data_IF_953781893550
#
_entry.id   IF_953781893550
#
_cell.length_a   1.000
_cell.length_b   1.000
_cell.length_c   1.000
_cell.angle_alpha   90.00
_cell.angle_beta   90.00
_cell.angle_gamma   90.00
#
_symmetry.space_group_name_H-M   'P 1'
#
loop_
_entity.id
_entity.type
_entity.pdbx_description
1 polymer ?
#
# COMPACT_ATOMS: atom_id res chain seq x y z
N UNK A 1 -16.10 9.39 18.55
CA UNK A 1 -15.06 9.10 17.07
C UNK A 1 -15.33 7.62 16.66
N UNK A 2 -15.14 7.06 15.62
CA UNK A 2 -15.95 5.88 15.04
C UNK A 2 -14.26 5.31 14.71
N UNK A 3 -14.33 4.26 14.67
CA UNK A 3 -12.63 3.07 14.83
C UNK A 3 -12.93 3.34 13.01
N UNK A 4 -11.63 3.45 12.77
CA UNK A 4 -11.20 2.92 10.66
C UNK A 4 -11.74 1.96 10.60
N UNK A 5 -12.42 1.31 10.06
CA UNK A 5 -12.49 -0.36 9.32
C UNK A 5 -11.33 -0.61 9.01
N UNK A 6 -11.21 -1.93 9.59
CA UNK A 6 -9.53 -2.38 9.34
C UNK A 6 -9.14 -2.30 7.60
N UNK A 7 -8.09 -2.25 7.33
CA UNK A 7 -7.32 -1.84 5.72
C UNK A 7 -7.40 -3.12 4.91
N UNK A 8 -8.53 -3.49 3.87
CA UNK A 8 -8.73 -4.84 3.62
C UNK A 8 -7.24 -4.71 2.80
N UNK A 9 -6.87 -6.28 3.04
CA UNK A 9 -5.91 -6.52 1.85
C UNK A 9 -6.33 -6.94 0.91
N UNK A 10 -5.56 -6.38 -0.49
CA UNK A 10 -6.35 -6.87 -1.76
C UNK A 10 -4.74 -7.43 -2.45
N UNK A 11 -4.85 -8.50 -3.77
CA UNK A 11 -3.54 -8.34 -4.43
C UNK A 11 -3.80 -8.14 -5.59
N UNK A 12 -2.27 -7.70 -6.21
CA UNK A 12 -2.30 -7.07 -7.20
C UNK A 12 -2.18 -8.32 -8.37
N UNK A 13 -2.52 -8.50 -9.75
CA UNK A 13 -2.19 -8.94 -10.99
C UNK A 13 -1.21 -10.15 -10.92
N UNK A 14 -0.15 -9.47 -10.21
CA UNK A 14 1.31 -10.13 -9.88
C UNK A 14 1.42 -10.87 -8.16
N UNK A 15 -0.37 -10.92 -7.32
CA UNK A 15 -0.15 -11.36 -6.02
C UNK A 15 0.82 -10.80 -5.26
N UNK A 16 1.03 -9.79 -5.48
CA UNK A 16 1.68 -8.37 -4.36
C UNK A 16 1.01 -7.81 -3.58
N UNK A 17 1.42 -8.06 -2.23
CA UNK A 17 0.44 -7.54 -1.07
C UNK A 17 -0.01 -5.74 -1.48
N UNK A 18 -1.33 -5.66 -1.16
CA UNK A 18 -1.90 -3.90 -1.45
C UNK A 18 -2.76 -3.94 -0.09
N UNK A 19 -2.44 -2.73 0.57
CA UNK A 19 -3.31 -2.23 1.44
C UNK A 19 -4.44 -0.71 1.17
N UNK A 20 -5.53 -0.62 1.29
CA UNK A 20 -6.01 0.70 0.69
C UNK A 20 -6.41 1.04 1.92
N UNK A 21 -6.28 2.68 2.33
CA UNK A 21 -7.34 2.92 3.09
C UNK A 21 -8.19 3.91 2.78
N UNK A 22 -9.95 3.50 3.09
CA UNK A 22 -10.37 4.56 2.67
C UNK A 22 -11.03 5.79 3.75
N UNK A 23 -12.18 6.43 3.33
CA UNK A 23 -12.98 7.18 4.26
C UNK A 23 -13.82 6.35 5.03
N UNK A 24 -14.59 6.70 6.16
CA UNK A 24 -15.59 6.21 6.60
C UNK A 24 -16.52 6.66 6.00
N UNK A 25 -16.46 7.46 5.12
CA UNK A 25 -17.99 8.08 4.19
C UNK A 25 -17.92 7.60 2.97
N UNK A 26 -16.72 6.72 2.80
CA UNK A 26 -16.53 6.46 1.28
C UNK A 26 -17.63 5.93 0.38
N UNK A 27 -17.96 6.56 -0.80
CA UNK A 27 -18.73 6.33 -1.77
C UNK A 27 -18.20 5.98 -2.72
N UNK A 28 -18.58 5.02 -3.67
CA UNK A 28 -18.59 4.46 -4.98
C UNK A 28 -18.74 5.09 -6.03
N UNK A 29 -19.66 6.54 -5.68
CA UNK A 29 -20.30 7.73 -6.94
C UNK A 29 -18.95 8.62 -6.95
N UNK A 30 -18.21 8.64 -5.90
CA UNK A 30 -17.25 9.74 -5.71
C UNK A 30 -16.40 10.04 -6.10
N UNK A 31 -15.26 11.11 -6.52
CA UNK A 31 -14.07 10.96 -7.10
C UNK A 31 -13.29 11.88 -5.69
N UNK A 32 -12.14 10.80 -5.10
CA UNK A 32 -11.37 11.27 -4.43
C UNK A 32 -10.29 11.32 -4.65
N UNK A 33 -9.12 12.21 -4.23
CA UNK A 33 -7.74 11.76 -4.24
C UNK A 33 -6.97 10.90 -3.40
N UNK A 34 -5.95 10.19 -5.00
CA UNK A 34 -5.27 9.06 -4.32
C UNK A 34 -3.88 9.75 -3.75
N UNK A 35 -3.42 9.06 -2.86
CA UNK A 35 -2.11 9.02 -2.20
C UNK A 35 -1.58 7.47 -2.54
N UNK A 36 -0.27 7.70 -2.81
CA UNK A 36 0.48 6.46 -2.94
C UNK A 36 1.80 6.74 -1.73
N UNK A 37 1.39 5.79 -0.68
CA UNK A 37 2.62 5.55 0.41
C UNK A 37 3.38 4.50 -0.48
N UNK A 38 5.06 4.54 -0.46
CA UNK A 38 5.71 3.82 -1.03
C UNK A 38 7.07 3.85 0.20
N UNK A 39 7.67 2.28 0.50
CA UNK A 39 8.75 2.36 1.46
C UNK A 39 9.26 1.70 0.28
N UNK A 40 10.69 1.84 -0.04
CA UNK A 40 11.40 1.24 -1.07
C UNK A 40 13.01 0.49 -0.12
N UNK A 41 12.61 0.54 1.56
CA UNK A 41 13.73 -0.34 2.07
C UNK A 41 13.66 -1.73 1.57
N UNK A 42 14.41 -2.39 1.14
CA UNK A 42 14.47 -3.92 0.43
C UNK A 42 14.75 -4.50 2.35
N UNK A 43 13.71 -5.71 1.93
CA UNK A 43 13.53 -6.36 3.25
C UNK A 43 12.26 -6.12 4.10
N UNK A 44 11.72 -4.55 4.17
CA UNK A 44 10.90 -4.19 4.71
C UNK A 44 9.49 -4.32 4.14
N UNK A 45 8.53 -4.15 5.32
CA UNK A 45 7.02 -5.11 4.92
C UNK A 45 6.17 -3.47 5.28
N UNK A 46 5.35 -3.15 4.04
CA UNK A 46 4.58 -2.21 4.29
C UNK A 46 2.79 -2.22 4.64
N UNK A 47 2.47 -3.45 3.77
CA UNK A 47 1.32 -4.23 3.85
C UNK A 47 1.29 -5.02 5.00
N UNK A 48 0.24 -4.85 6.46
CA UNK A 48 0.32 -5.87 7.22
C UNK A 48 -1.10 -5.63 8.20
N UNK A 49 -1.34 -6.81 9.01
CA UNK A 49 -2.73 -6.32 10.02
C UNK A 49 -2.42 -5.84 10.88
N UNK A 50 -2.01 -4.72 10.87
CA UNK A 50 -1.79 -4.25 11.90
C UNK A 50 -2.47 -2.91 12.52
N UNK A 51 -3.06 -2.85 13.50
CA UNK A 51 -3.84 -1.59 13.69
C UNK A 51 -2.79 -0.62 14.11
N UNK A 52 -3.02 0.30 13.56
CA UNK A 52 -2.07 1.57 13.89
C UNK A 52 -2.99 3.09 13.23
N UNK A 53 -2.18 4.07 14.13
CA UNK A 53 -2.68 5.33 14.06
C UNK A 53 -1.95 6.18 13.35
N UNK A 54 -2.12 7.01 12.02
CA UNK A 54 -0.69 7.43 11.49
C UNK A 54 -1.58 8.62 10.99
N UNK A 55 -0.21 9.39 10.62
CA UNK A 55 -0.66 10.82 9.49
C UNK A 55 -1.62 10.51 8.64
N UNK A 56 -1.42 9.42 8.03
CA UNK A 56 -1.92 8.58 6.64
C UNK A 56 -3.65 8.87 7.25
N UNK A 57 -3.47 7.94 8.35
CA UNK A 57 -5.38 8.08 9.33
C UNK A 57 -6.25 9.51 8.86
N UNK A 58 -4.95 11.20 9.67
CA UNK A 58 -5.65 11.63 9.67
C UNK A 58 -6.09 12.52 8.02
N UNK A 59 -5.40 11.95 7.47
CA UNK A 59 -5.98 12.76 5.76
C UNK A 59 -6.84 11.74 5.33
N UNK A 60 -6.92 10.44 5.40
CA UNK A 60 -8.20 9.62 5.03
C UNK A 60 -9.59 10.15 5.42
N UNK A 61 -9.43 10.58 7.06
CA UNK A 61 -10.61 10.95 8.10
C UNK A 61 -10.96 12.55 7.73
N UNK A 62 -9.96 13.06 7.54
CA UNK A 62 -10.25 14.79 7.98
C UNK A 62 -10.57 15.51 6.26
N UNK A 63 -9.47 14.91 5.34
CA UNK A 63 -9.51 15.23 4.29
C UNK A 63 -10.65 14.10 2.70
N UNK A 64 -10.47 13.25 3.27
CA UNK A 64 -11.10 12.25 2.41
C UNK A 64 -10.56 11.77 1.44
N UNK A 65 -9.18 11.67 1.71
CA UNK A 65 -7.77 10.78 0.80
C UNK A 65 -8.55 9.44 0.83
N UNK A 66 -7.99 8.81 -0.22
CA UNK A 66 -7.53 6.91 -0.55
C UNK A 66 -5.93 6.99 -0.56
N UNK A 67 -5.82 6.26 0.76
CA UNK A 67 -4.35 5.70 1.04
C UNK A 67 -4.04 4.40 0.15
N UNK A 68 -3.10 4.29 -0.71
CA UNK A 68 -2.33 3.27 -1.17
C UNK A 68 -1.17 2.54 -0.96
N UNK A 69 -0.63 1.37 -0.41
CA UNK A 69 0.83 1.11 0.17
C UNK A 69 0.66 -0.31 -0.48
N UNK A 70 1.42 -0.52 -1.34
CA UNK A 70 2.01 -1.74 -2.09
C UNK A 70 3.13 -2.61 -1.28
N UNK A 71 3.26 -3.73 -1.28
CA UNK A 71 4.67 -4.38 -0.85
C UNK A 71 5.12 -5.18 -2.25
N UNK A 72 6.30 -4.56 -3.12
CA UNK A 72 6.72 -4.82 -4.62
C UNK A 72 7.58 -5.86 -4.48
N UNK A 73 8.35 -6.01 -5.61
CA UNK A 73 9.44 -7.16 -5.09
C UNK A 73 10.33 -6.41 -4.36
N UNK A 74 11.33 -6.91 -3.84
CA UNK A 74 12.56 -6.51 -2.74
C UNK A 74 11.82 -6.36 -1.40
N UNK A 75 10.42 -6.39 -1.58
CA UNK A 75 9.72 -6.75 -0.06
C UNK A 75 10.24 -7.72 0.91
N UNK A 76 9.83 -7.89 2.05
CA UNK A 76 9.83 -8.82 3.48
C UNK A 76 9.24 -9.50 2.95
N UNK A 77 9.27 -11.14 3.87
CA UNK A 77 7.92 -11.90 4.07
C UNK A 77 6.98 -12.56 3.18
N UNK A 78 7.49 -12.61 1.94
CA UNK A 78 7.35 -13.13 0.53
C UNK A 78 8.23 -14.30 -0.26
N UNK A 79 8.97 -14.56 1.22
CA UNK A 79 10.40 -15.12 0.42
C UNK A 79 11.55 -14.77 -0.03
N UNK A 80 12.83 -15.43 -0.38
CA UNK A 80 13.93 -15.07 -0.71
C UNK A 80 14.14 -15.04 -1.82
N UNK A 81 13.57 -15.39 -3.01
CA UNK A 81 12.92 -15.03 -4.22
C UNK A 81 12.65 -13.85 -4.56
N UNK A 82 11.32 -13.24 -3.77
CA UNK A 82 11.23 -12.16 -4.30
C UNK A 82 11.81 -10.81 -3.58
N UNK A 83 12.30 -11.28 -2.52
CA UNK A 83 13.25 -10.12 -1.98
C UNK A 83 14.94 -9.99 -2.74
N UNK A 84 14.75 -10.76 -3.52
CA UNK A 84 16.37 -10.96 -4.37
C UNK A 84 16.36 -10.66 -5.87
N UNK A 85 14.72 -10.36 -5.88
CA UNK A 85 14.67 -10.13 -7.50
C UNK A 85 15.31 -8.74 -7.67
N UNK A 86 15.24 -7.67 -6.26
CA UNK A 86 15.61 -6.42 -6.85
C UNK A 86 17.09 -6.38 -6.74
N UNK A 87 17.83 -7.48 -6.93
CA UNK A 87 19.19 -7.25 -6.56
C UNK A 87 19.86 -7.27 -7.82
N UNK A 88 21.01 -6.23 -7.84
CA UNK A 88 21.58 -5.65 -8.78
C UNK A 88 20.93 -4.57 -9.96
N UNK A 89 19.46 -4.67 -9.56
CA UNK A 89 18.07 -3.86 -10.16
C UNK A 89 17.17 -2.97 -9.62
N UNK A 90 17.89 -2.28 -8.59
CA UNK A 90 17.23 -1.19 -7.26
C UNK A 90 16.81 -0.47 -7.82
N UNK A 91 15.29 -0.06 -7.84
CA UNK A 91 14.44 1.14 -7.91
C UNK A 91 13.51 0.70 -9.71
N UNK A 92 14.12 -0.17 -10.16
CA UNK A 92 13.75 -0.23 -11.41
C UNK A 92 12.67 -1.42 -11.66
N UNK A 93 12.18 -2.67 -10.72
CA UNK A 93 11.47 -3.10 -10.61
C UNK A 93 10.07 -2.52 -9.23
N UNK A 94 10.84 -2.05 -8.15
CA UNK A 94 10.05 -1.44 -7.07
C UNK A 94 8.95 -0.04 -8.00
N UNK A 95 9.50 0.39 -9.07
CA UNK A 95 8.81 1.59 -9.70
C UNK A 95 7.98 1.09 -10.73
N UNK A 96 7.72 -0.21 -10.90
CA UNK A 96 6.65 -0.48 -12.21
C UNK A 96 5.78 -1.37 -11.19
N UNK A 97 5.93 -2.06 -10.03
CA UNK A 97 4.95 -2.54 -8.71
C UNK A 97 4.42 -1.71 -8.36
N UNK A 98 4.92 -0.16 -8.03
CA UNK A 98 4.19 1.05 -7.92
C UNK A 98 3.24 1.73 -8.56
N UNK A 99 3.66 1.74 -10.17
CA UNK A 99 2.72 2.32 -10.68
C UNK A 99 1.98 1.32 -11.41
N UNK A 100 1.78 0.00 -11.25
CA UNK A 100 0.88 -1.31 -11.65
C UNK A 100 -0.17 -1.02 -10.11
N UNK A 101 0.14 -0.70 -9.16
CA UNK A 101 -0.94 -0.59 -8.05
C UNK A 101 -1.81 0.82 -8.54
N UNK A 102 -1.27 1.62 -8.59
CA UNK A 102 -2.36 2.74 -9.12
C UNK A 102 -2.70 2.53 -10.33
N UNK A 103 -2.44 2.00 -11.47
CA UNK A 103 -3.60 1.45 -12.43
C UNK A 103 -4.88 0.69 -12.39
#
# INVERSE_FOLDING_TARGET
>A
MRPPRAPRSCALPAGLPLQILKPATFSDTAHYPLLLVVDGTPGSQSVAEKFEVTWETALVSSHGVVVVKCDGRGSGFQGTKLLHEVRRRLGALEEKDQVEAVR
#
